data_IF_799299825920
#
_entry.id   IF_799299825920
#
_cell.length_a   1.000
_cell.length_b   1.000
_cell.length_c   1.000
_cell.angle_alpha   90.00
_cell.angle_beta   90.00
_cell.angle_gamma   90.00
#
_symmetry.space_group_name_H-M   'P 1'
#
loop_
_entity.id
_entity.type
_entity.pdbx_description
1 polymer ?
#
# COMPACT_ATOMS: atom_id res chain seq x y z
N UNK A 1 21.67 -11.37 -4.69
CA UNK A 1 20.31 -10.20 -5.35
C UNK A 1 19.90 -10.78 -6.38
N UNK A 2 20.26 -11.95 -7.11
CA UNK A 2 19.71 -12.64 -8.34
C UNK A 2 18.21 -13.20 -7.80
N UNK A 3 18.26 -13.75 -6.68
CA UNK A 3 17.10 -14.32 -6.27
C UNK A 3 15.25 -13.28 -6.25
N UNK A 4 15.58 -12.37 -5.81
CA UNK A 4 15.26 -11.48 -5.24
C UNK A 4 14.18 -10.55 -6.91
N UNK A 5 14.78 -10.81 -8.14
CA UNK A 5 14.05 -10.31 -9.32
C UNK A 5 13.25 -11.50 -9.87
N UNK A 6 13.43 -12.60 -10.03
CA UNK A 6 12.85 -13.59 -10.15
C UNK A 6 11.48 -14.41 -10.22
N UNK A 7 11.56 -13.96 -8.68
CA UNK A 7 10.08 -13.95 -7.83
C UNK A 7 8.81 -13.00 -7.90
N UNK A 8 9.28 -12.15 -8.46
CA UNK A 8 8.39 -11.08 -8.87
C UNK A 8 6.88 -11.06 -9.38
N UNK A 9 5.93 -11.26 -8.95
CA UNK A 9 4.91 -11.82 -9.65
C UNK A 9 4.01 -10.60 -10.34
N UNK A 10 4.19 -10.28 -11.35
CA UNK A 10 3.38 -9.44 -11.53
C UNK A 10 1.87 -9.40 -11.50
N UNK A 11 1.43 -10.50 -11.04
CA UNK A 11 -0.34 -10.93 -10.97
C UNK A 11 -0.58 -10.41 -9.64
N UNK A 12 0.55 -10.89 -8.74
CA UNK A 12 0.11 -10.45 -7.34
C UNK A 12 0.47 -8.90 -7.21
N UNK A 13 1.48 -8.22 -7.76
CA UNK A 13 1.62 -6.99 -7.56
C UNK A 13 0.24 -6.23 -7.93
N UNK A 14 -0.45 -6.95 -9.05
CA UNK A 14 -1.60 -6.17 -9.54
C UNK A 14 -2.54 -6.13 -8.69
N UNK A 15 -2.82 -7.32 -8.00
CA UNK A 15 -3.80 -7.76 -6.80
C UNK A 15 -3.80 -6.67 -6.01
N UNK A 16 -2.34 -6.80 -5.03
CA UNK A 16 -2.09 -6.26 -4.11
C UNK A 16 -2.54 -4.03 -4.50
N UNK A 17 -2.08 -3.81 -6.05
CA UNK A 17 -2.48 -2.19 -6.50
C UNK A 17 -3.77 -2.29 -6.53
N UNK A 18 -4.72 -2.99 -6.56
CA UNK A 18 -6.16 -3.14 -7.09
C UNK A 18 -7.35 -2.82 -5.30
N UNK A 19 -6.49 -4.20 -4.49
CA UNK A 19 -6.97 -3.98 -3.44
C UNK A 19 -6.66 -3.09 -2.23
N UNK A 20 -5.26 -2.15 -2.31
CA UNK A 20 -4.82 -0.75 -1.99
C UNK A 20 -5.95 0.15 -2.52
N UNK A 21 -5.69 -0.03 -3.87
CA UNK A 21 -6.73 1.37 -4.44
C UNK A 21 -8.27 1.49 -4.24
N UNK A 22 -8.62 0.44 -3.99
CA UNK A 22 -10.30 -0.02 -3.69
C UNK A 22 -10.36 0.65 -1.90
N UNK A 23 -9.39 -0.08 -1.36
CA UNK A 23 -9.47 0.55 0.26
C UNK A 23 -8.91 2.06 0.58
N UNK A 24 -8.25 2.58 0.01
CA UNK A 24 -7.89 3.59 -0.51
C UNK A 24 -9.05 4.97 -1.23
N UNK A 25 -9.54 4.31 -1.36
CA UNK A 25 -11.05 4.85 -2.21
C UNK A 25 -12.34 4.96 -1.00
N UNK A 26 -12.07 3.86 -0.75
CA UNK A 26 -13.09 3.79 0.95
C UNK A 26 -13.19 4.45 2.03
N UNK A 27 -11.82 4.93 2.38
CA UNK A 27 -11.09 5.55 3.66
C UNK A 27 -11.16 6.82 3.12
N UNK A 28 -11.06 7.72 1.63
CA UNK A 28 -11.73 8.86 1.00
C UNK A 28 -12.48 9.58 1.47
N UNK A 29 -13.68 8.11 0.88
CA UNK A 29 -14.95 8.39 1.38
C UNK A 29 -15.43 8.19 2.98
N UNK A 30 -14.88 7.48 3.39
CA UNK A 30 -14.77 8.09 4.57
C UNK A 30 -13.84 9.36 5.78
N UNK A 31 -13.14 9.56 4.88
CA UNK A 31 -12.77 11.00 5.23
C UNK A 31 -13.36 12.51 4.89
N UNK A 32 -14.18 12.27 3.50
CA UNK A 32 -15.10 12.94 3.25
C UNK A 32 -16.33 13.41 4.30
N UNK A 33 -16.49 12.24 4.27
CA UNK A 33 -17.84 11.97 5.24
C UNK A 33 -17.62 12.45 6.58
N UNK A 34 -16.74 12.29 7.02
CA UNK A 34 -16.00 12.89 8.92
C UNK A 34 -15.91 14.45 8.57
N UNK A 35 -15.64 14.87 7.45
CA UNK A 35 -15.11 16.27 7.04
C UNK A 35 -16.32 17.40 7.00
N UNK A 36 -17.63 16.67 6.49
CA UNK A 36 -18.70 17.19 6.67
C UNK A 36 -19.32 16.66 7.34
N UNK A 37 -19.27 15.98 8.69
CA UNK A 37 -20.10 15.76 9.82
C UNK A 37 -21.36 15.25 8.86
N UNK A 38 -21.62 14.20 7.86
CA UNK A 38 -22.82 13.95 7.35
C UNK A 38 -23.01 13.19 8.49
N UNK A 39 -22.37 11.78 9.31
CA UNK A 39 -22.41 10.83 10.27
C UNK A 39 -22.32 10.88 11.56
N UNK A 40 -22.72 10.38 12.03
CA UNK A 40 -22.89 10.60 13.89
C UNK A 40 -21.11 10.04 14.03
N UNK A 41 -20.87 10.08 15.09
CA UNK A 41 -18.67 9.54 14.82
C UNK A 41 -19.22 9.02 15.35
N UNK A 42 -18.77 7.94 14.78
CA UNK A 42 -18.28 6.28 14.68
C UNK A 42 -16.86 6.19 14.60
N UNK A 43 -16.21 5.18 16.08
CA UNK A 43 -15.01 5.07 15.73
C UNK A 43 -14.66 3.83 14.73
N UNK A 44 -15.38 3.46 13.92
CA UNK A 44 -14.97 2.67 12.90
C UNK A 44 -14.26 3.61 11.63
N UNK A 45 -15.39 5.03 11.47
CA UNK A 45 -15.34 6.28 10.35
C UNK A 45 -14.10 6.74 10.87
N UNK A 46 -14.10 6.98 12.11
CA UNK A 46 -12.61 7.51 12.41
C UNK A 46 -11.39 6.84 12.34
N UNK A 47 -11.34 5.20 12.11
CA UNK A 47 -10.21 5.02 12.34
C UNK A 47 -10.07 4.86 10.65
N UNK A 48 -11.00 4.53 9.85
CA UNK A 48 -10.94 4.82 8.41
C UNK A 48 -10.23 5.90 7.88
N UNK A 49 -10.69 7.04 8.60
CA UNK A 49 -10.12 8.62 8.32
C UNK A 49 -8.51 8.53 8.35
N UNK A 50 -8.39 8.23 9.72
CA UNK A 50 -6.78 7.82 10.19
C UNK A 50 -5.86 6.97 9.16
N UNK A 51 -6.25 5.84 8.85
CA UNK A 51 -5.97 5.04 7.80
C UNK A 51 -5.87 5.59 6.38
N UNK A 52 -6.49 6.40 5.93
CA UNK A 52 -6.81 7.86 4.54
C UNK A 52 -5.57 8.59 4.98
N UNK A 53 -4.70 9.07 6.37
CA UNK A 53 -3.98 10.37 5.86
C UNK A 53 -2.39 9.33 5.96
N UNK A 54 -2.45 7.80 6.21
CA UNK A 54 -1.52 7.15 5.91
C UNK A 54 -1.15 6.62 4.48
N UNK A 55 -2.40 6.24 3.96
CA UNK A 55 -2.28 6.11 2.41
C UNK A 55 -2.28 7.41 1.40
N UNK A 56 -2.00 8.83 2.16
CA UNK A 56 -1.58 9.86 1.49
C UNK A 56 -0.16 10.04 1.70
N UNK A 57 0.11 9.73 2.47
CA UNK A 57 1.75 9.59 2.24
C UNK A 57 2.44 8.57 1.12
N UNK A 58 3.27 8.70 1.01
CA UNK A 58 4.42 10.07 1.31
C UNK A 58 4.02 10.75 0.64
N UNK A 59 3.13 10.94 -0.95
CA UNK A 59 3.42 11.93 -2.00
C UNK A 59 2.63 13.15 -1.84
N UNK A 60 1.29 13.11 -0.88
CA UNK A 60 1.04 14.48 -0.85
C UNK A 60 1.66 14.97 0.45
N UNK A 61 2.59 14.19 1.38
CA UNK A 61 3.32 14.91 2.76
C UNK A 61 4.49 15.50 2.05
N UNK A 62 5.30 14.76 1.22
CA UNK A 62 6.44 15.51 0.91
C UNK A 62 6.16 16.21 -0.62
N UNK A 63 5.11 16.11 -1.60
CA UNK A 63 4.78 16.82 -2.73
C UNK A 63 3.55 17.93 -2.71
N UNK A 64 2.98 18.21 -1.48
CA UNK A 64 1.76 18.49 -1.18
C UNK A 64 1.41 19.72 -2.39
N UNK A 65 2.80 20.57 -2.71
CA UNK A 65 2.40 22.01 -3.00
C UNK A 65 2.12 20.99 -4.93
N UNK A 66 2.59 20.45 -4.98
CA UNK A 66 2.73 19.96 -6.44
C UNK A 66 0.97 19.40 -6.97
N UNK A 67 0.53 18.09 -5.88
CA UNK A 67 -0.65 17.52 -5.57
C UNK A 67 -1.96 18.22 -5.66
N UNK A 68 -1.50 18.87 -4.60
CA UNK A 68 -2.65 19.90 -3.90
C UNK A 68 -2.69 20.97 -4.74
N UNK A 69 -2.49 21.15 -5.90
CA UNK A 69 -2.51 22.07 -6.68
C UNK A 69 -3.44 21.40 -7.80
N UNK A 70 -4.43 20.80 -7.97
CA UNK A 70 -4.76 20.50 -8.75
C UNK A 70 -5.66 18.87 -8.56
N UNK A 71 -7.42 18.91 -8.79
CA UNK A 71 -8.02 18.16 -8.07
C UNK A 71 -7.30 16.60 -9.17
N UNK A 72 -6.96 16.93 -10.47
CA UNK A 72 -6.58 15.58 -10.99
C UNK A 72 -5.07 15.49 -10.78
N UNK A 73 -4.20 16.04 -9.86
CA UNK A 73 -2.79 15.69 -9.50
C UNK A 73 -3.14 15.02 -8.42
N UNK A 74 -4.41 15.52 -7.54
CA UNK A 74 -4.12 15.04 -6.33
C UNK A 74 -4.73 13.28 -6.35
N UNK A 75 -5.58 13.10 -7.31
CA UNK A 75 -6.03 11.74 -7.62
C UNK A 75 -4.71 10.69 -8.15
N UNK A 76 -3.69 11.88 -8.86
CA UNK A 76 -2.77 10.79 -9.48
C UNK A 76 -1.42 10.67 -8.30
N UNK A 77 -1.64 11.22 -7.35
CA UNK A 77 -0.96 11.12 -5.94
C UNK A 77 -1.02 9.75 -5.60
N UNK A 78 -2.54 9.85 -5.06
CA UNK A 78 -2.94 8.42 -4.58
C UNK A 78 -2.96 7.08 -5.08
N UNK A 79 -3.14 7.39 -6.57
CA UNK A 79 -2.68 6.33 -7.27
C UNK A 79 -1.24 5.91 -7.48
N UNK A 80 -0.15 7.15 -7.35
CA UNK A 80 0.92 6.90 -7.40
C UNK A 80 1.26 5.85 -5.81
N UNK A 81 0.99 6.58 -4.70
CA UNK A 81 0.85 6.09 -3.83
C UNK A 81 0.28 4.59 -3.23
N UNK A 82 -0.46 4.30 -4.05
CA UNK A 82 -0.90 2.73 -4.35
C UNK A 82 -0.38 2.13 -4.71
N UNK A 83 0.61 2.27 -5.84
CA UNK A 83 1.11 1.82 -6.77
C UNK A 83 2.82 1.39 -5.44
N UNK A 84 3.10 2.84 -4.76
CA UNK A 84 4.75 2.53 -4.07
C UNK A 84 3.92 1.23 -3.02
N UNK A 85 2.99 1.54 -2.11
CA UNK A 85 2.63 0.34 -1.09
C UNK A 85 2.49 -0.86 -1.87
N UNK A 86 1.93 -1.36 -3.05
CA UNK A 86 1.76 -2.17 -3.57
C UNK A 86 3.16 -3.17 -4.07
N UNK A 87 4.12 -2.06 -4.62
CA UNK A 87 5.36 -2.42 -4.40
C UNK A 87 6.01 -2.87 -3.16
N UNK A 88 5.84 -2.26 -2.08
CA UNK A 88 6.34 -2.63 -0.57
C UNK A 88 5.96 -3.48 -0.13
N UNK A 89 4.43 -4.02 -0.64
CA UNK A 89 3.62 -5.54 -0.28
C UNK A 89 4.30 -6.58 -1.40
N UNK A 90 4.57 -6.97 -2.39
CA UNK A 90 4.99 -7.31 -3.36
C UNK A 90 6.76 -7.81 -2.94
N UNK A 91 7.31 -6.54 -2.46
CA UNK A 91 8.60 -6.99 -1.70
C UNK A 91 8.78 -7.90 -0.57
N UNK A 92 8.20 -7.25 0.59
CA UNK A 92 8.02 -7.72 1.77
C UNK A 92 7.41 -9.47 0.87
N UNK A 93 6.34 -10.03 0.40
CA UNK A 93 6.22 -11.31 0.14
C UNK A 93 7.54 -12.13 -0.63
N UNK A 94 8.36 -11.54 -1.51
CA UNK A 94 9.61 -11.80 -1.81
C UNK A 94 10.52 -12.45 -1.42
N UNK A 95 11.04 -11.29 -0.48
CA UNK A 95 11.62 -11.44 1.07
C UNK A 95 11.46 -12.62 1.85
N UNK A 96 10.20 -12.51 2.19
CA UNK A 96 9.96 -14.25 2.63
C UNK A 96 9.94 -15.32 2.04
N UNK A 97 9.57 -15.34 0.90
CA UNK A 97 9.71 -16.17 0.01
C UNK A 97 11.44 -16.92 0.18
N UNK A 98 12.43 -15.70 -0.19
CA UNK A 98 13.94 -16.13 0.08
C UNK A 98 14.35 -16.42 0.86
N UNK A 99 13.63 -16.05 2.25
CA UNK A 99 13.71 -16.47 3.56
C UNK A 99 13.35 -17.77 3.99
N UNK A 100 12.28 -18.36 3.36
CA UNK A 100 12.16 -19.94 3.45
C UNK A 100 12.96 -20.97 2.40
N UNK A 101 13.28 -20.52 1.71
CA UNK A 101 14.33 -21.26 0.83
C UNK A 101 15.09 -21.36 1.20
N UNK A 102 16.52 -20.33 1.69
CA UNK A 102 17.42 -20.38 2.29
C UNK A 102 17.39 -21.05 3.61
N UNK A 103 16.30 -21.28 4.73
CA UNK A 103 16.12 -21.73 5.84
C UNK A 103 15.87 -23.38 5.33
N UNK A 104 14.79 -23.45 4.43
CA UNK A 104 14.66 -25.24 3.88
C UNK A 104 16.62 -25.79 3.60
N UNK A 105 17.51 -25.11 2.80
CA UNK A 105 18.73 -25.68 2.23
C UNK A 105 19.60 -25.62 3.41
N UNK A 106 19.64 -25.10 3.82
CA UNK A 106 20.60 -24.81 5.69
C UNK A 106 19.85 -26.44 6.37
N UNK A 107 18.86 -26.57 6.63
CA UNK A 107 18.28 -27.58 7.43
C UNK A 107 18.74 -28.90 6.44
N UNK A 108 18.85 -28.66 5.03
CA UNK A 108 19.19 -30.09 4.52
C UNK A 108 20.71 -30.32 4.78
N UNK A 109 21.56 -29.23 4.65
CA UNK A 109 22.77 -29.18 4.64
C UNK A 109 22.75 -30.15 5.83
N UNK A 110 22.30 -29.42 7.12
CA UNK A 110 22.48 -29.85 8.54
C UNK A 110 22.05 -31.45 8.67
N UNK A 111 21.41 -32.37 7.78
CA UNK A 111 20.85 -33.52 7.95
C UNK A 111 21.47 -34.48 6.84
N UNK A 112 22.74 -33.73 6.19
CA UNK A 112 23.51 -34.57 5.15
C UNK A 112 24.89 -34.74 5.74
#
# INVERSE_FOLDING_TARGET
MKYYIWHFSKYRFFKAFVAIGILTTICFFAFVSEDKNVFAPNFFLSSLSDLYSVFQFPTHTLLWGFFSSNNVLYFLGLVINSLLYAFIVEIGFVSEIVYRIKKEEGEKEANS
#
